data_IF_311036912131
#
_entry.id   IF_311036912131
#
_cell.length_a   1.000
_cell.length_b   1.000
_cell.length_c   1.000
_cell.angle_alpha   90.00
_cell.angle_beta   90.00
_cell.angle_gamma   90.00
#
_symmetry.space_group_name_H-M   'P 1'
#
loop_
_entity.id
_entity.type
_entity.pdbx_description
1 polymer ?
#
# COMPACT_ATOMS: atom_id res chain seq x y z
N UNK A 1 -0.38 -80.58 4.76
CA UNK A 1 -1.88 -79.88 4.12
C UNK A 1 -1.98 -78.84 6.03
N UNK A 2 -0.78 -77.18 5.50
CA UNK A 2 -0.66 -76.45 6.17
C UNK A 2 -1.59 -75.31 5.58
N UNK A 3 -2.58 -74.93 6.12
CA UNK A 3 -3.52 -73.75 5.78
C UNK A 3 -2.76 -72.04 5.72
N UNK A 4 -2.86 -71.77 4.78
CA UNK A 4 -2.58 -70.39 4.27
C UNK A 4 -3.89 -69.78 4.90
N UNK A 5 -4.00 -68.35 5.58
CA UNK A 5 -4.67 -66.84 5.24
C UNK A 5 -4.31 -66.15 6.32
N UNK A 6 -4.05 -64.87 6.01
CA UNK A 6 -5.03 -64.25 5.05
C UNK A 6 -4.09 -62.31 5.45
N UNK A 7 -3.32 -61.46 5.18
CA UNK A 7 -2.97 -60.59 5.59
C UNK A 7 -3.85 -59.37 5.25
N UNK A 8 -4.86 -58.99 6.27
CA UNK A 8 -5.88 -57.88 6.25
C UNK A 8 -4.96 -56.77 6.36
N UNK A 9 -4.48 -56.33 5.47
CA UNK A 9 -4.42 -54.86 5.16
C UNK A 9 -5.37 -53.95 5.78
N UNK A 10 -5.53 -53.27 7.01
CA UNK A 10 -6.87 -52.85 6.76
C UNK A 10 -6.55 -51.31 6.95
N UNK A 11 -6.43 -50.44 5.57
CA UNK A 11 -5.53 -49.34 5.18
C UNK A 11 -7.12 -48.18 5.97
N UNK A 12 -6.88 -47.68 6.69
CA UNK A 12 -7.10 -46.38 7.73
C UNK A 12 -7.27 -45.24 6.69
N UNK A 13 -8.44 -44.59 6.00
CA UNK A 13 -7.77 -44.11 5.32
C UNK A 13 -8.37 -42.57 6.09
N UNK A 14 -7.68 -42.16 6.85
CA UNK A 14 -7.87 -40.87 6.95
C UNK A 14 -7.96 -39.20 6.38
N UNK A 15 -9.27 -39.14 5.87
CA UNK A 15 -9.60 -37.73 5.42
C UNK A 15 -9.88 -37.38 6.28
N UNK A 16 -8.30 -36.29 6.72
CA UNK A 16 -8.72 -35.30 7.50
C UNK A 16 -8.68 -33.97 6.67
N UNK A 17 -10.21 -33.50 6.73
CA UNK A 17 -11.01 -32.81 5.89
C UNK A 17 -9.71 -31.35 5.51
N UNK A 18 -9.86 -31.18 4.12
CA UNK A 18 -9.73 -29.99 3.76
C UNK A 18 -10.25 -28.63 4.61
N UNK A 19 -9.70 -28.07 5.43
CA UNK A 19 -10.05 -27.03 6.56
C UNK A 19 -9.59 -25.65 4.87
N UNK A 20 -10.84 -25.73 4.35
CA UNK A 20 -10.60 -24.37 4.07
C UNK A 20 -10.23 -23.32 4.78
N UNK A 21 -9.24 -22.95 4.29
CA UNK A 21 -8.19 -21.57 4.88
C UNK A 21 -8.91 -20.46 4.95
N UNK A 22 -10.10 -19.88 6.00
CA UNK A 22 -10.96 -18.92 5.66
C UNK A 22 -10.17 -18.18 6.50
N UNK A 23 -8.95 -17.43 6.17
CA UNK A 23 -8.20 -16.43 7.10
C UNK A 23 -8.65 -15.09 5.73
N UNK A 24 -9.97 -15.00 6.56
CA UNK A 24 -10.48 -13.46 6.17
C UNK A 24 -9.41 -12.64 6.66
N UNK A 25 -8.44 -12.14 6.31
CA UNK A 25 -7.35 -11.32 6.71
C UNK A 25 -8.37 -9.89 6.61
N UNK A 26 -8.97 -9.74 7.22
CA UNK A 26 -9.09 -8.55 7.70
C UNK A 26 -8.25 -7.78 8.34
N UNK A 27 -7.57 -7.58 7.79
CA UNK A 27 -6.19 -6.47 7.93
C UNK A 27 -6.58 -5.15 7.99
N UNK A 28 -8.00 -4.85 8.64
CA UNK A 28 -8.40 -3.46 9.20
C UNK A 28 -7.32 -3.73 10.61
N UNK A 29 -5.88 -3.76 10.53
CA UNK A 29 -5.16 -3.89 11.77
C UNK A 29 -6.27 -2.88 12.64
N UNK A 30 -6.56 -3.08 14.15
CA UNK A 30 -6.23 -2.61 14.74
C UNK A 30 -4.52 -1.51 14.90
N UNK A 31 -4.52 -0.31 14.60
CA UNK A 31 -3.78 0.35 14.60
C UNK A 31 -2.56 -0.06 15.81
N UNK A 32 -1.57 -0.49 16.38
CA UNK A 32 -0.92 -1.18 17.57
C UNK A 32 -0.01 0.55 17.43
N UNK A 33 0.22 0.55 19.39
CA UNK A 33 0.57 1.75 19.66
C UNK A 33 2.14 1.66 18.69
N UNK A 34 2.75 0.86 18.26
CA UNK A 34 3.96 1.17 17.54
C UNK A 34 3.96 1.68 16.00
N UNK A 35 2.74 1.59 15.42
CA UNK A 35 2.11 2.39 14.27
C UNK A 35 1.65 3.66 14.16
N UNK A 36 0.95 4.35 15.65
CA UNK A 36 0.55 4.97 15.97
C UNK A 36 2.48 6.22 15.86
N UNK A 37 2.81 5.29 16.51
CA UNK A 37 4.39 6.27 16.95
C UNK A 37 4.93 6.48 15.19
N UNK A 38 5.06 5.48 14.51
CA UNK A 38 5.79 5.90 13.39
C UNK A 38 4.87 6.81 12.71
N UNK A 39 3.20 6.86 12.34
CA UNK A 39 2.69 8.04 11.83
C UNK A 39 3.05 8.93 12.37
N UNK A 40 3.21 9.07 13.92
CA UNK A 40 3.21 10.52 14.50
C UNK A 40 5.01 11.26 13.90
N UNK A 41 5.50 10.19 14.17
CA UNK A 41 7.14 10.56 13.31
C UNK A 41 7.38 10.92 11.91
N UNK A 42 6.56 9.84 10.77
CA UNK A 42 6.78 10.40 9.82
C UNK A 42 5.89 12.51 9.94
N UNK A 43 4.70 12.49 10.48
CA UNK A 43 4.40 13.64 10.84
C UNK A 43 5.07 14.82 10.91
N UNK A 44 6.16 14.58 11.96
CA UNK A 44 7.13 15.59 12.76
C UNK A 44 7.99 15.38 11.17
N UNK A 45 8.14 14.70 10.56
CA UNK A 45 9.61 14.94 9.55
C UNK A 45 9.07 15.41 8.62
N UNK A 46 7.57 15.24 7.98
CA UNK A 46 7.07 16.01 7.27
C UNK A 46 6.80 17.63 7.41
N UNK A 47 6.45 17.98 8.07
CA UNK A 47 6.27 19.66 9.00
C UNK A 47 7.51 20.13 8.84
N UNK A 48 8.70 19.08 9.73
CA UNK A 48 9.94 20.20 9.91
C UNK A 48 10.84 19.84 8.50
N UNK A 49 10.85 19.09 7.48
CA UNK A 49 12.00 19.22 6.86
C UNK A 49 11.37 19.11 5.05
N UNK A 50 10.33 19.06 5.00
CA UNK A 50 9.79 18.38 3.93
C UNK A 50 8.90 20.05 3.77
N UNK A 51 7.72 20.30 4.34
CA UNK A 51 7.24 22.12 4.41
C UNK A 51 7.92 22.69 4.41
N UNK A 52 8.85 22.82 5.12
CA UNK A 52 9.78 23.95 5.83
C UNK A 52 10.50 23.95 4.34
N UNK A 53 11.36 23.36 4.17
CA UNK A 53 12.03 23.62 2.89
C UNK A 53 11.05 23.76 2.04
N UNK A 54 10.49 23.11 1.44
CA UNK A 54 8.97 23.88 0.16
C UNK A 54 9.05 25.68 0.36
N UNK A 55 8.98 26.20 1.90
CA UNK A 55 8.23 27.48 1.72
C UNK A 55 9.51 28.26 1.58
N UNK A 56 10.67 27.35 2.39
CA UNK A 56 12.10 28.53 2.06
C UNK A 56 12.38 28.34 0.35
N UNK A 57 12.12 27.40 -0.14
CA UNK A 57 12.82 27.38 -1.24
C UNK A 57 12.29 28.79 -2.20
N UNK A 58 12.88 29.54 -2.75
CA UNK A 58 12.43 30.94 -3.37
C UNK A 58 13.05 30.23 -4.88
N UNK A 59 11.41 30.16 -5.49
CA UNK A 59 11.37 29.71 -6.70
C UNK A 59 12.59 30.68 -7.69
N UNK A 60 13.64 29.99 -7.99
CA UNK A 60 14.47 30.43 -9.09
C UNK A 60 14.03 29.67 -9.84
N UNK A 61 13.56 30.74 -11.17
CA UNK A 61 12.53 30.44 -12.31
C UNK A 61 13.38 30.50 -13.51
N UNK A 62 13.85 29.05 -13.21
CA UNK A 62 14.31 27.92 -14.24
C UNK A 62 13.13 27.58 -15.10
N UNK A 63 13.32 27.87 -16.73
CA UNK A 63 12.06 27.35 -17.16
C UNK A 63 11.96 26.55 -17.29
N UNK A 64 11.82 25.46 -16.55
CA UNK A 64 11.23 23.74 -16.55
C UNK A 64 9.92 24.16 -16.58
N UNK A 65 9.06 23.48 -17.79
CA UNK A 65 7.63 23.46 -17.59
C UNK A 65 7.45 22.66 -16.64
N UNK A 66 6.37 23.30 -15.82
CA UNK A 66 5.89 22.55 -14.76
C UNK A 66 4.82 21.92 -15.44
N UNK A 67 4.54 20.87 -15.19
CA UNK A 67 3.26 19.87 -15.81
C UNK A 67 2.14 20.68 -14.65
N UNK A 68 0.63 20.74 -15.20
CA UNK A 68 -0.46 20.93 -14.41
C UNK A 68 -0.31 19.84 -12.92
N UNK A 69 -0.16 18.94 -13.19
CA UNK A 69 0.07 18.05 -11.90
C UNK A 69 1.09 18.71 -10.87
N UNK A 70 2.14 19.26 -11.05
CA UNK A 70 3.28 19.83 -10.38
C UNK A 70 2.51 21.29 -9.84
N UNK A 71 1.71 22.09 -10.60
CA UNK A 71 1.12 23.72 -10.23
C UNK A 71 0.15 23.50 -9.27
N UNK A 72 -0.95 21.72 -8.98
CA UNK A 72 -1.76 21.73 -8.04
C UNK A 72 -1.17 21.66 -6.83
N UNK A 73 -2.11 22.13 -5.44
CA UNK A 73 -1.61 21.88 -4.18
C UNK A 73 -1.87 20.29 -3.72
N UNK A 74 -1.43 19.95 -2.75
CA UNK A 74 -1.17 18.86 -2.42
C UNK A 74 -1.60 18.56 -0.78
N UNK A 75 -2.91 17.77 -0.54
CA UNK A 75 -2.81 17.56 1.28
C UNK A 75 -2.65 16.25 1.25
N UNK A 76 -1.77 16.20 2.75
CA UNK A 76 -1.00 15.02 2.79
C UNK A 76 -2.37 14.54 4.27
N UNK A 77 -3.42 14.12 4.09
CA UNK A 77 -4.06 13.37 5.22
C UNK A 77 -3.82 12.42 6.34
N UNK A 78 -3.00 12.92 7.13
CA UNK A 78 -2.35 12.03 8.38
C UNK A 78 -3.37 11.47 9.10
N UNK A 79 -4.76 11.58 9.24
CA UNK A 79 -5.75 10.85 9.56
C UNK A 79 -6.32 9.68 8.90
N UNK A 80 -5.79 9.32 8.10
CA UNK A 80 -5.62 8.63 7.26
C UNK A 80 -5.18 7.85 6.87
N UNK A 81 -3.85 7.89 7.68
CA UNK A 81 -2.33 7.02 7.63
C UNK A 81 -2.34 5.71 8.02
N UNK A 82 -1.48 5.01 7.62
CA UNK A 82 -1.89 3.43 7.88
C UNK A 82 -0.28 3.02 7.66
N UNK A 83 0.01 2.00 8.22
CA UNK A 83 1.66 1.47 8.43
C UNK A 83 1.55 0.33 7.35
N UNK A 84 2.42 -0.13 6.65
CA UNK A 84 2.42 -1.14 5.72
C UNK A 84 3.70 -2.00 6.04
N UNK A 85 4.19 -3.30 5.87
CA UNK A 85 4.80 -3.88 5.91
C UNK A 85 5.34 -4.49 4.57
N UNK A 86 7.10 -4.11 4.09
CA UNK A 86 7.04 -4.88 3.06
C UNK A 86 8.10 -6.18 3.01
N UNK A 87 7.73 -6.93 1.81
CA UNK A 87 8.46 -8.06 1.85
C UNK A 87 9.73 -8.81 2.68
N UNK A 88 10.35 -7.21 3.03
CA UNK A 88 11.94 -7.59 3.63
C UNK A 88 11.57 -7.49 5.04
N UNK A 89 9.97 -7.32 5.25
CA UNK A 89 9.52 -7.21 6.69
C UNK A 89 10.14 -5.62 7.24
N UNK A 90 9.91 -4.56 6.25
CA UNK A 90 10.24 -3.18 6.81
C UNK A 90 9.32 -2.39 6.59
N UNK A 91 8.77 -1.97 8.08
CA UNK A 91 7.69 -1.17 7.56
C UNK A 91 7.90 0.00 7.27
N UNK A 92 6.63 0.69 6.49
CA UNK A 92 6.61 2.15 6.07
C UNK A 92 5.45 2.42 6.32
N UNK A 93 4.93 3.49 6.43
CA UNK A 93 4.04 4.78 6.67
C UNK A 93 3.58 5.24 5.16
N UNK A 94 2.20 5.09 4.93
CA UNK A 94 1.52 5.52 3.75
C UNK A 94 0.54 6.30 4.23
N UNK A 95 0.35 8.11 3.44
CA UNK A 95 -0.07 8.66 3.61
C UNK A 95 -0.82 9.45 2.45
N UNK A 96 -2.43 8.53 2.00
CA UNK A 96 -3.35 9.69 1.27
C UNK A 96 -2.85 10.91 0.97
N UNK A 97 -3.04 11.39 -0.54
CA UNK A 97 -2.64 12.72 -1.17
C UNK A 97 -4.47 12.69 -1.55
N UNK A 98 -4.61 14.60 -0.87
CA UNK A 98 -5.69 15.01 -1.89
C UNK A 98 -5.61 16.46 -2.33
N UNK A 99 -6.42 16.51 -3.69
CA UNK A 99 -6.29 17.62 -4.37
C UNK A 99 -7.47 18.52 -4.22
N UNK A 100 -7.01 19.34 -3.19
CA UNK A 100 -8.68 20.25 -2.74
C UNK A 100 -9.10 21.03 -3.42
N UNK A 101 -8.17 22.01 -4.92
CA UNK A 101 -8.53 22.62 -5.78
C UNK A 101 -9.49 22.56 -6.70
N UNK A 102 -8.94 21.00 -7.20
CA UNK A 102 -9.67 20.16 -8.23
C UNK A 102 -9.47 18.39 -8.41
N UNK A 103 -10.44 18.56 -8.37
CA UNK A 103 -10.90 16.58 -8.77
C UNK A 103 -10.38 16.35 -10.08
N UNK A 104 -8.74 15.84 -9.65
CA UNK A 104 -8.21 15.00 -11.05
C UNK A 104 -8.66 13.53 -11.36
N UNK A 105 -8.56 13.25 -12.49
CA UNK A 105 -8.79 12.26 -12.87
C UNK A 105 -7.76 11.67 -13.77
N UNK A 106 -7.41 10.27 -14.01
CA UNK A 106 -6.83 9.66 -14.78
C UNK A 106 -7.59 8.52 -15.48
N UNK A 107 -7.20 8.42 -16.92
CA UNK A 107 -7.91 7.33 -17.63
C UNK A 107 -7.23 6.03 -18.08
N UNK A 108 -7.48 5.01 -17.49
CA UNK A 108 -7.03 3.84 -17.93
C UNK A 108 -7.97 2.53 -18.39
N UNK A 109 -7.60 1.95 -19.50
CA UNK A 109 -8.17 0.89 -20.06
C UNK A 109 -10.26 1.26 -19.71
N UNK A 110 -10.29 2.09 -20.67
CA UNK A 110 -11.77 2.53 -20.51
C UNK A 110 -12.44 3.44 -19.33
N UNK A 111 -11.93 3.21 -18.31
CA UNK A 111 -12.51 3.38 -17.07
C UNK A 111 -11.76 5.26 -16.95
N UNK A 112 -12.37 5.99 -16.18
CA UNK A 112 -12.00 7.28 -15.25
C UNK A 112 -12.06 7.01 -13.63
N UNK A 113 -10.79 7.55 -12.97
CA UNK A 113 -10.66 7.02 -12.18
C UNK A 113 -9.40 8.33 -10.88
N UNK A 114 -10.56 8.52 -10.21
CA UNK A 114 -9.74 9.93 -9.54
C UNK A 114 -8.47 9.80 -8.83
N UNK A 115 -7.30 10.72 -9.21
CA UNK A 115 -5.90 10.39 -9.36
C UNK A 115 -6.05 10.15 -7.56
N UNK A 116 -6.68 11.46 -6.62
CA UNK A 116 -6.30 11.59 -5.42
C UNK A 116 -6.24 9.39 -4.36
N UNK A 117 -7.25 8.55 -4.94
CA UNK A 117 -7.98 7.14 -4.55
C UNK A 117 -6.35 6.72 -4.91
N UNK A 118 -5.35 6.98 -6.02
CA UNK A 118 -4.13 6.38 -6.37
C UNK A 118 -2.71 7.18 -5.94
N UNK A 119 -2.98 8.49 -4.89
CA UNK A 119 -1.48 9.44 -4.93
C UNK A 119 -1.71 9.02 -3.34
N UNK A 120 -0.59 9.17 -2.74
CA UNK A 120 -0.17 8.57 -1.72
C UNK A 120 1.74 9.40 -1.29
N UNK A 121 1.78 9.54 0.00
CA UNK A 121 2.94 9.83 0.36
C UNK A 121 3.31 8.92 1.29
N UNK A 122 4.94 8.03 0.87
CA UNK A 122 5.46 6.79 1.44
C UNK A 122 6.70 7.59 2.46
N UNK A 123 6.82 7.45 3.55
CA UNK A 123 7.41 7.16 4.15
C UNK A 123 8.32 6.05 4.71
N UNK A 124 9.53 6.19 4.08
CA UNK A 124 10.45 5.05 4.82
C UNK A 124 12.05 5.42 5.43
N UNK A 125 12.74 4.18 5.93
CA UNK A 125 14.05 4.25 6.07
C UNK A 125 14.88 3.67 5.07
N UNK A 126 15.84 4.00 4.22
CA UNK A 126 16.78 3.51 3.72
C UNK A 126 17.30 1.83 4.17
N UNK A 127 18.37 1.30 3.82
CA UNK A 127 19.31 0.51 4.37
C UNK A 127 20.42 1.16 4.66
N UNK A 128 20.87 2.53 5.00
CA UNK A 128 21.85 3.00 5.53
C UNK A 128 20.99 4.03 7.16
N UNK A 129 19.61 3.57 6.66
CA UNK A 129 18.59 3.70 8.02
C UNK A 129 18.31 5.36 7.83
N UNK A 130 18.39 5.90 6.43
CA UNK A 130 18.10 7.15 6.54
C UNK A 130 16.62 7.97 6.39
N UNK A 131 15.93 8.36 6.39
CA UNK A 131 14.14 8.92 6.12
C UNK A 131 14.37 9.30 4.80
N UNK A 132 13.45 8.59 4.15
CA UNK A 132 12.72 9.10 2.41
C UNK A 132 11.54 9.38 2.53
N UNK A 133 11.11 10.46 1.54
CA UNK A 133 9.66 10.36 1.08
C UNK A 133 10.41 10.31 -0.37
N UNK A 134 8.51 9.79 -0.70
CA UNK A 134 8.21 9.65 -2.19
C UNK A 134 6.65 10.22 -1.92
N UNK A 135 6.03 10.75 -3.14
CA UNK A 135 4.95 10.86 -3.44
C UNK A 135 4.91 9.82 -4.93
N UNK A 136 4.05 8.77 -4.32
CA UNK A 136 3.63 7.48 -5.56
C UNK A 136 2.14 7.85 -6.04
N UNK A 137 1.94 7.60 -7.47
CA UNK A 137 0.84 7.25 -8.05
C UNK A 137 0.79 5.81 -8.24
N UNK A 138 0.35 5.06 -7.53
CA UNK A 138 -0.12 3.53 -7.55
C UNK A 138 -1.39 3.10 -8.78
N UNK A 139 -0.89 2.99 -10.20
CA UNK A 139 -2.52 2.62 -10.71
C UNK A 139 -2.38 0.70 -10.57
N UNK A 140 -3.87 0.75 -10.74
CA UNK A 140 -4.15 -0.66 -10.34
C UNK A 140 -3.43 -1.45 -11.86
N UNK A 141 -2.95 -3.09 -12.08
CA UNK A 141 -2.80 -3.62 -12.63
C UNK A 141 -3.67 -3.44 -13.64
N UNK A 142 -3.86 -4.07 -15.24
CA UNK A 142 -5.08 -4.13 -16.40
C UNK A 142 -5.63 -5.33 -15.75
N UNK A 143 -4.94 -6.14 -15.36
CA UNK A 143 -5.72 -7.59 -14.22
C UNK A 143 -6.51 -6.87 -13.09
N UNK A 144 -6.21 -6.21 -12.56
CA UNK A 144 -6.99 -5.67 -11.08
C UNK A 144 -7.88 -4.90 -11.52
N UNK A 145 -7.97 -3.84 -12.91
CA UNK A 145 -9.20 -3.36 -13.62
C UNK A 145 -10.36 -4.39 -14.08
N UNK A 146 -9.83 -5.76 -14.82
CA UNK A 146 -10.88 -6.08 -15.59
C UNK A 146 -11.42 -7.32 -14.57
N UNK A 147 -11.04 -7.63 -13.10
CA UNK A 147 -11.28 -8.10 -12.21
C UNK A 147 -12.82 -7.78 -11.50
N UNK A 148 -13.59 -8.39 -11.77
CA UNK A 148 -15.02 -7.91 -11.28
C UNK A 148 -15.50 -8.78 -10.02
N UNK A 149 -14.42 -9.52 -9.04
CA UNK A 149 -14.70 -9.97 -7.86
C UNK A 149 -14.92 -8.89 -7.17
N UNK A 150 -15.29 -9.61 -6.26
CA UNK A 150 -15.81 -8.30 -4.70
C UNK A 150 -14.35 -8.21 -4.07
N UNK A 151 -13.04 -8.99 -4.40
CA UNK A 151 -12.20 -8.93 -3.80
C UNK A 151 -10.98 -8.48 -4.07
N UNK A 152 -10.73 -7.22 -4.38
CA UNK A 152 -9.96 -6.57 -5.50
C UNK A 152 -9.06 -5.92 -4.42
N UNK A 153 -8.06 -6.90 -4.94
CA UNK A 153 -6.19 -7.05 -3.81
C UNK A 153 -5.48 -6.26 -4.63
N UNK A 154 -5.00 -4.63 -4.41
CA UNK A 154 -3.72 -4.35 -5.10
C UNK A 154 -2.39 -5.37 -4.62
N UNK A 155 -1.52 -5.92 -6.26
CA UNK A 155 -0.72 -6.56 -6.56
C UNK A 155 0.10 -5.76 -5.87
N UNK A 156 1.27 -5.77 -5.04
CA UNK A 156 2.29 -5.33 -4.56
C UNK A 156 3.37 -5.76 -6.13
N UNK A 157 4.11 -5.05 -6.54
CA UNK A 157 5.09 -4.83 -7.48
C UNK A 157 6.58 -5.57 -7.25
N UNK A 158 6.86 -6.88 -7.41
CA UNK A 158 8.10 -7.12 -7.25
C UNK A 158 9.14 -6.51 -7.64
#
# INVERSE_FOLDING_TARGET
>A
MTKTKFFLFLSVVLFFGCKKDTNVSQNVSKSTENDKSLILDAKNYFEKEILFKSNNSTLTSDKSFKTYRQLQDKIANFDSAFVQESISKQKYVTIPIKYPNKELYCKAIGKTWNLSSFTYLIFYLDKKSKKHVELITKFPSDSYLVDTSKSKKLEAIS
#
